data_IF_969694617395
#
_entry.id   IF_969694617395
#
_cell.length_a   1.000
_cell.length_b   1.000
_cell.length_c   1.000
_cell.angle_alpha   90.00
_cell.angle_beta   90.00
_cell.angle_gamma   90.00
#
_symmetry.space_group_name_H-M   'P 1'
#
loop_
_entity.id
_entity.type
_entity.pdbx_description
1 polymer ?
#
# COMPACT_ATOMS: atom_id res chain seq x y z
N UNK A 1 -4.00 -5.83 20.49
CA UNK A 1 -3.37 -7.09 19.78
C UNK A 1 -3.38 -7.71 18.83
N UNK A 2 -4.56 -7.97 18.04
CA UNK A 2 -4.93 -8.47 16.82
C UNK A 2 -4.39 -7.26 16.16
N UNK A 3 -4.24 -5.88 15.93
CA UNK A 3 -3.42 -5.03 14.77
C UNK A 3 -1.90 -5.70 14.81
N UNK A 4 -1.15 -6.23 16.11
CA UNK A 4 0.17 -6.36 16.13
C UNK A 4 0.46 -7.65 15.74
N UNK A 5 -0.43 -8.77 15.30
CA UNK A 5 -0.57 -10.38 15.11
C UNK A 5 -0.64 -10.13 13.76
N UNK A 6 -1.43 -9.28 12.94
CA UNK A 6 -1.49 -9.15 11.65
C UNK A 6 -0.51 -8.75 10.71
N UNK A 7 0.11 -7.53 11.62
CA UNK A 7 1.32 -6.56 11.13
C UNK A 7 2.87 -7.41 11.28
N UNK A 8 3.01 -8.50 11.78
CA UNK A 8 3.79 -9.33 11.97
C UNK A 8 3.96 -10.32 10.95
N UNK A 9 2.65 -10.66 10.32
CA UNK A 9 2.66 -11.66 9.70
C UNK A 9 3.03 -11.21 7.75
N UNK A 10 2.64 -9.91 7.68
CA UNK A 10 2.29 -9.61 6.81
C UNK A 10 3.95 -9.16 6.41
N UNK A 11 5.30 -8.90 7.11
CA UNK A 11 6.28 -8.64 6.96
C UNK A 11 6.91 -10.10 6.69
N UNK A 12 6.16 -11.00 7.33
CA UNK A 12 6.69 -12.28 7.41
C UNK A 12 6.71 -12.98 6.40
N UNK A 13 5.27 -12.63 5.41
CA UNK A 13 4.93 -13.49 4.24
C UNK A 13 5.90 -12.69 2.88
N UNK A 14 6.29 -11.00 3.27
CA UNK A 14 6.92 -10.24 2.21
C UNK A 14 8.26 -10.82 1.94
N UNK A 15 8.84 -11.78 3.17
CA UNK A 15 9.92 -11.84 3.21
C UNK A 15 10.49 -13.34 2.96
N UNK A 16 9.23 -13.80 3.35
CA UNK A 16 9.37 -15.61 2.71
C UNK A 16 9.38 -15.40 1.40
N UNK A 17 8.36 -14.90 0.34
CA UNK A 17 8.44 -14.97 -0.75
C UNK A 17 9.93 -14.29 -1.99
N UNK A 18 10.49 -13.47 -1.08
CA UNK A 18 11.80 -12.44 -1.46
C UNK A 18 12.85 -13.75 -0.96
N UNK A 19 12.99 -14.89 0.21
CA UNK A 19 14.06 -15.43 0.53
C UNK A 19 13.79 -17.12 0.24
N UNK A 20 12.74 -17.26 0.53
CA UNK A 20 12.12 -18.74 0.38
C UNK A 20 11.39 -19.55 -0.81
N UNK A 21 12.04 -20.06 -1.35
CA UNK A 21 11.60 -21.17 -2.34
C UNK A 21 10.16 -21.78 -2.19
N UNK A 22 9.41 -21.29 -1.64
CA UNK A 22 7.93 -21.49 -0.77
C UNK A 22 6.92 -21.43 -1.99
N UNK A 23 6.77 -20.85 -2.80
CA UNK A 23 5.67 -20.77 -3.61
C UNK A 23 6.34 -20.04 -5.15
N UNK A 24 5.40 -20.72 -5.75
CA UNK A 24 4.99 -20.99 -7.24
C UNK A 24 4.78 -19.25 -7.64
N UNK A 25 4.93 -18.67 -9.20
CA UNK A 25 5.32 -17.46 -9.52
C UNK A 25 3.97 -16.93 -9.46
N UNK A 26 2.95 -17.74 -9.66
CA UNK A 26 1.38 -17.91 -9.68
C UNK A 26 0.77 -17.46 -8.54
N UNK A 27 1.33 -17.71 -7.44
CA UNK A 27 0.84 -17.98 -6.28
C UNK A 27 1.44 -16.95 -5.45
N UNK A 28 2.99 -16.42 -5.64
CA UNK A 28 3.57 -15.02 -5.90
C UNK A 28 2.54 -13.92 -5.84
N UNK A 29 1.82 -14.29 -6.89
CA UNK A 29 1.28 -13.15 -8.12
C UNK A 29 -0.05 -12.73 -7.32
N UNK A 30 -0.57 -14.00 -6.63
CA UNK A 30 -2.26 -13.76 -5.95
C UNK A 30 -1.84 -13.34 -4.61
N UNK A 31 -0.93 -13.37 -4.43
CA UNK A 31 -0.80 -13.13 -2.91
C UNK A 31 0.03 -11.98 -2.63
N UNK A 32 0.60 -11.17 -3.68
CA UNK A 32 0.63 -10.00 -3.94
C UNK A 32 0.02 -8.68 -4.34
N UNK A 33 -0.97 -9.66 -5.44
CA UNK A 33 -2.21 -8.75 -5.84
C UNK A 33 -3.21 -8.23 -4.80
N UNK A 34 -3.35 -9.51 -3.47
CA UNK A 34 -4.03 -8.81 -2.63
C UNK A 34 -4.21 -7.92 -1.45
N UNK A 35 -2.71 -7.43 -1.17
CA UNK A 35 -2.17 -6.70 -0.40
C UNK A 35 -2.99 -5.30 -0.23
N UNK A 36 -3.56 -4.77 -1.57
CA UNK A 36 -4.10 -3.54 -2.12
C UNK A 36 -5.42 -3.54 -1.61
N UNK A 37 -6.06 -4.21 -0.94
CA UNK A 37 -7.01 -4.80 -0.47
C UNK A 37 -7.52 -4.23 1.13
N UNK A 38 -6.01 -4.24 1.53
CA UNK A 38 -5.88 -3.72 3.14
C UNK A 38 -5.24 -2.87 3.12
N UNK A 39 -5.16 -1.30 3.46
CA UNK A 39 -4.46 0.06 3.18
C UNK A 39 -3.19 -0.24 4.15
N UNK A 40 -3.54 -1.09 5.44
CA UNK A 40 -2.26 -1.29 6.03
C UNK A 40 -1.63 -2.39 5.44
N UNK A 41 -1.78 -3.51 4.86
CA UNK A 41 -0.75 -4.14 4.45
C UNK A 41 0.21 -3.77 3.37
N UNK A 42 -1.24 -2.55 2.14
CA UNK A 42 -0.42 -2.13 1.13
C UNK A 42 0.53 -0.88 1.68
N UNK A 43 0.53 -0.68 2.49
CA UNK A 43 1.50 0.34 3.43
C UNK A 43 2.68 -0.70 3.53
N UNK A 44 2.64 -1.79 4.28
CA UNK A 44 3.80 -2.41 4.59
C UNK A 44 4.38 -3.29 3.17
N UNK A 45 3.74 -3.22 2.08
CA UNK A 45 4.43 -3.45 1.15
C UNK A 45 4.82 -2.66 0.14
N UNK A 46 4.30 -1.53 0.15
CA UNK A 46 5.36 -0.36 -0.34
C UNK A 46 6.75 0.13 0.49
N UNK A 47 6.61 0.00 1.83
CA UNK A 47 7.92 0.48 2.38
C UNK A 47 8.99 -1.03 1.97
N UNK A 48 8.43 -2.07 1.95
CA UNK A 48 8.76 -3.51 1.85
C UNK A 48 9.67 -3.20 0.32
N UNK A 49 8.94 -3.43 -0.67
CA UNK A 49 9.26 -3.03 -1.99
C UNK A 49 10.55 -2.03 -2.01
N UNK A 50 10.29 -0.84 -1.78
CA UNK A 50 11.30 0.12 -1.85
C UNK A 50 12.73 0.14 -1.30
N UNK A 51 12.37 -0.72 -0.31
CA UNK A 51 13.68 -1.09 1.02
C UNK A 51 14.38 -2.30 0.08
N UNK A 52 13.59 -3.46 -0.72
CA UNK A 52 14.39 -4.55 -0.98
C UNK A 52 14.30 -4.49 -2.42
N UNK A 53 13.87 -3.19 -3.53
CA UNK A 53 13.71 -3.84 -5.26
C UNK A 53 14.89 -4.21 -5.72
N UNK A 54 16.13 -4.10 -5.03
CA UNK A 54 17.43 -4.46 -5.58
C UNK A 54 17.66 -5.69 -5.92
N UNK A 55 17.58 -6.91 -4.17
CA UNK A 55 17.41 -8.10 -4.58
C UNK A 55 16.02 -8.60 -5.33
N UNK A 56 14.62 -8.05 -5.09
CA UNK A 56 13.68 -8.49 -5.86
C UNK A 56 13.70 -8.59 -7.49
N UNK A 57 14.32 -7.57 -7.74
CA UNK A 57 15.00 -7.95 -9.43
C UNK A 57 16.05 -8.82 -9.33
N UNK A 58 16.69 -8.87 -8.71
CA UNK A 58 17.56 -9.88 -8.88
C UNK A 58 17.67 -11.32 -9.11
N UNK A 59 16.57 -11.67 -7.54
CA UNK A 59 15.84 -12.81 -7.48
C UNK A 59 14.90 -13.38 -8.89
N UNK A 60 14.05 -12.15 -9.15
CA UNK A 60 13.04 -12.59 -10.14
C UNK A 60 12.81 -11.73 -11.27
N UNK A 61 14.03 -11.43 -12.02
CA UNK A 61 14.82 -10.65 -13.24
C UNK A 61 14.47 -11.87 -14.21
N UNK A 62 13.93 -12.97 -14.83
CA UNK A 62 13.42 -13.56 -15.49
C UNK A 62 11.84 -13.54 -15.17
N UNK A 63 11.40 -12.67 -14.48
CA UNK A 63 9.75 -13.23 -14.07
C UNK A 63 8.90 -11.72 -14.13
N UNK A 64 8.25 -11.01 -15.45
CA UNK A 64 7.99 -9.72 -15.42
C UNK A 64 6.59 -10.19 -14.33
N UNK A 65 5.62 -10.91 -14.52
CA UNK A 65 4.56 -11.00 -13.66
C UNK A 65 4.39 -10.62 -12.30
N UNK A 66 5.84 -11.45 -11.28
CA UNK A 66 6.39 -11.37 -10.05
C UNK A 66 6.92 -9.71 -9.96
N UNK A 67 7.23 -9.57 -10.79
CA UNK A 67 8.00 -7.92 -10.69
C UNK A 67 6.68 -6.92 -10.49
N UNK A 68 5.81 -7.48 -11.28
CA UNK A 68 4.84 -6.40 -11.91
C UNK A 68 4.01 -6.45 -10.72
N UNK A 69 4.17 -7.60 -10.18
CA UNK A 69 3.34 -7.53 -8.71
C UNK A 69 3.39 -7.31 -7.63
N UNK A 70 4.72 -7.40 -7.53
CA UNK A 70 4.96 -6.38 -6.28
C UNK A 70 5.68 -4.70 -6.64
N UNK A 71 5.01 -4.53 -7.96
CA UNK A 71 4.82 -2.80 -7.91
C UNK A 71 3.43 -2.40 -7.71
N UNK A 72 2.13 -3.30 -7.93
CA UNK A 72 0.93 -3.26 -7.87
C UNK A 72 0.80 -3.49 -6.73
N UNK A 73 1.33 -4.52 -5.65
CA UNK A 73 1.77 -4.76 -4.33
C UNK A 73 1.32 -3.37 -3.44
N UNK A 74 1.40 -2.53 -3.77
CA UNK A 74 1.91 -1.15 -3.03
C UNK A 74 0.17 -0.24 -3.50
N UNK A 75 -0.62 -0.38 -4.37
CA UNK A 75 -1.55 0.62 -4.55
C UNK A 75 -2.07 0.49 -3.61
N UNK A 76 -2.88 2.05 -2.78
CA UNK A 76 -3.69 2.09 -1.51
C UNK A 76 -2.54 2.08 -0.33
N UNK A 77 -0.91 1.87 -0.57
CA UNK A 77 0.17 2.11 0.35
C UNK A 77 0.76 3.51 0.26
N UNK A 78 -0.17 4.82 -0.23
CA UNK A 78 0.41 5.98 -0.04
C UNK A 78 -0.58 7.02 0.51
N UNK A 79 -0.44 6.98 1.45
CA UNK A 79 -1.29 8.03 2.21
C UNK A 79 -1.33 9.53 2.06
N UNK A 80 0.16 9.80 2.38
CA UNK A 80 0.99 10.98 2.37
C UNK A 80 1.85 11.67 1.66
N UNK A 81 1.80 12.71 1.35
CA UNK A 81 2.77 13.32 0.83
C UNK A 81 4.45 12.83 0.55
N UNK A 82 4.79 12.83 2.13
CA UNK A 82 5.84 12.06 1.84
C UNK A 82 6.01 10.76 0.98
N UNK A 83 4.88 10.03 1.34
CA UNK A 83 4.91 8.93 0.99
C UNK A 83 4.84 8.63 -0.87
N UNK A 84 4.44 9.77 -1.51
CA UNK A 84 4.53 9.95 -2.94
C UNK A 84 5.81 10.21 -3.44
N UNK A 85 6.67 11.48 -2.87
CA UNK A 85 7.59 11.99 -2.79
C UNK A 85 8.84 10.42 -3.03
N UNK A 86 8.90 9.77 -1.78
CA UNK A 86 9.24 8.55 -1.80
C UNK A 86 9.57 7.82 -2.80
N UNK A 87 8.22 7.64 -3.37
CA UNK A 87 7.91 6.71 -4.51
C UNK A 87 8.73 7.30 -5.99
N UNK A 88 8.71 8.76 -5.80
CA UNK A 88 9.26 9.57 -6.72
C UNK A 88 11.10 9.81 -6.73
N UNK A 89 11.18 9.79 -5.55
CA UNK A 89 12.84 9.28 -5.71
C UNK A 89 12.95 7.87 -5.93
N UNK A 90 12.34 7.12 -5.59
CA UNK A 90 12.74 5.60 -5.73
C UNK A 90 12.84 5.17 -7.13
N UNK A 91 11.56 5.63 -7.80
CA UNK A 91 11.19 5.18 -9.24
C UNK A 91 12.58 6.08 -10.04
N UNK A 92 13.00 7.09 -9.66
CA UNK A 92 14.55 7.79 -10.46
C UNK A 92 15.84 7.33 -10.03
N UNK A 93 16.11 6.67 -8.72
CA UNK A 93 17.21 6.04 -8.10
C UNK A 93 16.98 4.31 -8.83
N UNK A 94 15.69 3.50 -9.03
CA UNK A 94 15.90 2.49 -10.39
C UNK A 94 15.37 2.47 -11.45
N UNK A 95 15.55 3.75 -12.47
CA UNK A 95 15.14 3.97 -13.56
C UNK A 95 14.88 2.84 -14.43
N UNK A 96 16.45 2.39 -14.52
CA UNK A 96 16.48 1.44 -15.77
C UNK A 96 15.77 0.10 -14.97
N UNK A 97 16.04 -0.36 -14.20
CA UNK A 97 15.72 -1.69 -13.62
C UNK A 97 14.03 -2.09 -13.43
N UNK A 98 13.36 -0.79 -13.12
CA UNK A 98 12.18 -0.53 -13.49
C UNK A 98 11.41 -0.71 -14.56
N UNK A 99 12.41 0.01 -15.55
CA UNK A 99 11.79 -0.39 -16.88
C UNK A 99 10.61 -0.71 -17.74
N UNK A 100 10.70 -2.10 -17.22
CA UNK A 100 9.27 -3.15 -17.23
C UNK A 100 8.05 -2.99 -16.46
N UNK A 101 8.45 -2.15 -15.31
CA UNK A 101 6.85 -1.96 -14.85
C UNK A 101 6.43 -0.80 -14.12
N UNK A 102 6.92 0.01 -15.17
CA UNK A 102 6.68 1.71 -15.17
C UNK A 102 5.36 2.20 -15.26
N UNK A 103 5.02 1.19 -16.03
CA UNK A 103 3.05 1.26 -15.88
C UNK A 103 2.48 1.21 -14.73
N UNK A 104 2.85 -0.32 -14.10
CA UNK A 104 2.04 -0.27 -12.50
C UNK A 104 2.94 0.76 -11.56
N UNK A 105 4.06 1.15 -11.82
CA UNK A 105 4.25 2.30 -11.29
C UNK A 105 3.95 3.88 -11.18
N UNK A 106 3.09 3.67 -12.49
CA UNK A 106 2.54 5.19 -12.94
C UNK A 106 1.34 4.87 -12.13
N UNK A 107 0.47 3.75 -11.79
CA UNK A 107 -0.25 3.79 -11.57
C UNK A 107 -0.62 3.44 -9.92
N UNK A 108 0.41 3.30 -9.20
CA UNK A 108 0.92 3.50 -7.69
C UNK A 108 1.02 4.66 -7.65
N UNK A 109 1.59 5.33 -8.25
CA UNK A 109 1.65 7.10 -7.82
C UNK A 109 0.48 7.79 -8.52
N UNK A 110 -0.31 7.54 -9.36
CA UNK A 110 -1.92 8.27 -9.81
C UNK A 110 -2.42 7.67 -8.54
N UNK A 111 -2.83 6.52 -8.26
CA UNK A 111 -3.70 6.52 -6.90
C UNK A 111 -3.16 7.20 -5.53
N UNK A 112 -2.16 7.38 -5.29
CA UNK A 112 -1.57 7.79 -4.04
C UNK A 112 -1.94 9.64 -4.83
N UNK A 113 -1.47 9.73 -5.29
CA UNK A 113 -1.97 11.33 -5.61
C UNK A 113 -3.32 11.24 -5.59
N UNK A 114 -4.27 10.44 -6.40
CA UNK A 114 -5.81 10.65 -6.07
C UNK A 114 -6.12 10.23 -4.59
N UNK A 115 -5.64 9.53 -3.84
CA UNK A 115 -6.10 9.35 -2.20
C UNK A 115 -5.56 10.68 -1.61
N UNK A 116 -4.38 10.98 -1.27
CA UNK A 116 -3.75 12.13 -1.01
C UNK A 116 -4.57 13.52 -1.18
N UNK A 117 -4.80 13.44 -2.40
CA UNK A 117 -6.11 14.64 -2.80
C UNK A 117 -7.34 14.22 -1.84
N UNK A 118 -7.84 13.33 -1.98
CA UNK A 118 -9.13 13.31 -1.40
C UNK A 118 -9.20 13.27 -0.06
N UNK A 119 -8.25 12.89 0.86
CA UNK A 119 -8.09 13.19 2.21
C UNK A 119 -8.25 14.11 2.35
N UNK A 120 -7.38 15.26 1.63
CA UNK A 120 -7.12 16.38 2.20
C UNK A 120 -7.67 17.81 1.96
N UNK A 121 -9.12 17.31 0.89
CA UNK A 121 -9.99 17.69 0.55
C UNK A 121 -11.69 17.24 1.25
N UNK A 122 -11.77 15.90 1.73
CA UNK A 122 -12.87 15.33 2.46
C UNK A 122 -12.87 15.47 3.69
N UNK A 123 -11.38 14.80 4.11
CA UNK A 123 -11.53 14.25 5.81
C UNK A 123 -12.08 15.42 6.79
N UNK A 124 -12.10 16.50 6.60
CA UNK A 124 -12.25 17.90 7.17
C UNK A 124 -13.86 17.89 7.40
N UNK A 125 -14.53 17.87 6.29
CA UNK A 125 -16.38 17.84 5.77
C UNK A 125 -16.68 16.61 6.33
N UNK A 126 -15.66 15.59 6.12
CA UNK A 126 -16.21 13.85 7.12
C UNK A 126 -16.11 14.50 8.79
N UNK A 127 -15.27 14.72 8.83
CA UNK A 127 -15.30 15.46 10.59
C UNK A 127 -16.10 15.92 11.16
N UNK A 128 -16.44 16.98 10.27
CA UNK A 128 -17.74 18.26 10.65
C UNK A 128 -18.99 17.39 10.65
N UNK A 129 -19.23 16.32 9.68
CA UNK A 129 -20.44 15.93 9.64
C UNK A 129 -20.97 14.60 11.08
N UNK A 130 -19.73 13.59 11.48
CA UNK A 130 -19.49 13.19 12.07
C UNK A 130 -19.71 13.63 13.71
N UNK A 131 -19.07 14.62 13.54
CA UNK A 131 -19.30 15.63 15.14
C UNK A 131 -21.08 16.03 15.39
N UNK A 132 -21.45 16.44 14.37
CA UNK A 132 -23.03 17.06 14.48
C UNK A 132 -23.87 15.61 14.56
N UNK A 133 -23.47 14.85 13.91
CA UNK A 133 -23.97 13.64 14.14
C UNK A 133 -23.91 13.26 15.62
N UNK A 134 -22.65 13.13 16.23
CA UNK A 134 -22.56 12.83 17.89
C UNK A 134 -23.61 13.79 18.54
N UNK A 135 -23.05 15.09 18.62
CA UNK A 135 -23.73 16.26 19.01
C UNK A 135 -25.54 15.94 19.09
N UNK A 136 -26.10 15.47 18.01
CA UNK A 136 -27.41 15.52 17.93
C UNK A 136 -28.10 14.11 18.54
N UNK A 137 -26.76 13.20 18.26
CA UNK A 137 -27.71 12.00 19.76
C UNK A 137 -27.07 12.22 20.63
N UNK A 138 -26.63 13.11 21.41
CA UNK A 138 -26.18 13.24 22.89
C UNK A 138 -27.34 14.06 23.28
N UNK A 139 -28.15 14.93 22.31
CA UNK A 139 -29.28 16.13 22.80
C UNK A 139 -29.89 15.13 22.85
N UNK A 140 -30.62 14.32 21.78
CA UNK A 140 -31.64 13.62 21.54
C UNK A 140 -31.74 12.28 23.37
N UNK A 141 -30.64 11.97 24.16
CA UNK A 141 -30.50 11.14 24.95
C UNK A 141 -30.73 12.54 26.36
N UNK A 142 -30.63 13.60 26.11
CA UNK A 142 -30.90 14.00 27.03
C UNK A 142 -31.96 14.74 27.16
N UNK A 143 -32.73 14.27 26.00
CA UNK A 143 -34.11 15.37 26.23
C UNK A 143 -35.11 13.55 26.88
N UNK A 144 -34.60 12.53 26.85
CA UNK A 144 -35.45 11.67 27.35
C UNK A 144 -35.55 10.73 28.06
N UNK A 145 -34.33 11.27 29.43
CA UNK A 145 -33.94 10.84 30.57
C UNK A 145 -34.17 12.10 31.58
#
# INVERSE_FOLDING_TARGET
MYIYISFSSHNSILNEILHEERFQEDEISIILNAFPQNPAAAQISSRFVRANWQEIVQRFSGSYSVLKSFVLSMVNGLTTEQDLEDLQIFREINYDSMKGTRYAAALVEANGNFVTAWLKNSLPQIENILKEEEEEEEAQRSVTS
#
